data_IF_868862071298
#
_entry.id   IF_868862071298
#
_cell.length_a   1.000
_cell.length_b   1.000
_cell.length_c   1.000
_cell.angle_alpha   90.00
_cell.angle_beta   90.00
_cell.angle_gamma   90.00
#
_symmetry.space_group_name_H-M   'P 1'
#
loop_
_entity.id
_entity.type
_entity.pdbx_description
1 polymer ?
#
# COMPACT_ATOMS: atom_id res chain seq x y z
N UNK A 1 -12.56 -9.48 -5.64
CA UNK A 1 -12.04 -8.55 -5.56
C UNK A 1 -10.72 -8.92 -5.53
N UNK A 2 -10.07 -8.50 -6.44
CA UNK A 2 -8.57 -8.99 -6.69
C UNK A 2 -7.41 -8.01 -6.76
N UNK A 3 -6.32 -7.68 -6.15
CA UNK A 3 -5.13 -6.95 -6.67
C UNK A 3 -4.57 -7.59 -7.81
N UNK A 4 -4.60 -6.78 -8.56
CA UNK A 4 -3.55 -6.55 -9.91
C UNK A 4 -2.09 -6.65 -9.25
N UNK A 5 -1.29 -7.78 -9.83
CA UNK A 5 0.26 -7.92 -9.83
C UNK A 5 0.77 -7.97 -11.01
N UNK A 6 1.36 -6.88 -11.45
CA UNK A 6 2.34 -7.68 -12.67
C UNK A 6 3.68 -6.88 -12.12
N UNK A 7 4.89 -7.96 -12.47
CA UNK A 7 5.95 -7.91 -12.27
C UNK A 7 6.75 -8.14 -13.54
N UNK A 8 8.25 -7.66 -13.30
CA UNK A 8 9.07 -7.83 -14.92
C UNK A 8 10.67 -7.75 -13.57
N UNK A 9 11.41 -8.51 -14.62
CA UNK A 9 12.54 -8.79 -13.86
C UNK A 9 13.67 -8.39 -15.22
N UNK A 10 14.59 -7.77 -14.79
CA UNK A 10 15.85 -7.18 -15.70
C UNK A 10 17.13 -7.11 -14.84
N UNK A 11 17.84 -7.66 -15.71
CA UNK A 11 19.39 -7.74 -15.81
C UNK A 11 20.05 -6.33 -15.64
N UNK A 12 19.74 -5.47 -15.23
CA UNK A 12 20.22 -3.85 -15.03
C UNK A 12 19.95 -3.40 -13.89
N UNK A 13 20.78 -2.32 -14.30
CA UNK A 13 21.17 -1.30 -12.97
C UNK A 13 19.25 -0.10 -12.36
N UNK A 14 18.83 -0.28 -11.49
CA UNK A 14 17.65 0.42 -11.64
C UNK A 14 17.50 1.78 -11.28
N UNK A 15 18.80 2.46 -12.18
CA UNK A 15 18.59 3.72 -12.18
C UNK A 15 17.33 4.45 -13.19
N UNK A 16 16.76 3.63 -14.41
CA UNK A 16 15.86 3.80 -15.21
C UNK A 16 14.94 3.71 -14.09
N UNK A 17 14.26 2.48 -13.44
CA UNK A 17 13.85 1.96 -12.78
C UNK A 17 13.14 3.21 -11.41
N UNK A 18 14.12 4.08 -11.34
CA UNK A 18 13.74 4.87 -10.05
C UNK A 18 13.19 6.06 -10.41
N UNK A 19 13.93 6.27 -11.52
CA UNK A 19 13.89 8.29 -12.15
C UNK A 19 12.05 7.52 -13.08
N UNK A 20 11.77 6.71 -13.34
CA UNK A 20 10.34 6.08 -13.62
C UNK A 20 9.14 6.10 -12.66
N UNK A 21 9.13 5.48 -11.53
CA UNK A 21 8.68 5.78 -10.72
C UNK A 21 9.07 6.46 -9.76
N UNK A 22 9.89 7.46 -9.52
CA UNK A 22 9.77 8.79 -9.36
C UNK A 22 9.23 9.94 -10.60
N UNK A 23 9.01 9.73 -11.29
CA UNK A 23 8.51 9.76 -12.71
C UNK A 23 8.79 11.52 -12.72
N UNK A 24 10.72 11.51 -13.35
CA UNK A 24 11.55 12.67 -13.04
C UNK A 24 11.28 13.48 -12.06
N UNK A 25 10.57 13.58 -10.57
CA UNK A 25 10.88 14.14 -9.78
C UNK A 25 9.55 14.59 -8.90
N UNK A 26 8.46 14.38 -9.91
CA UNK A 26 6.76 15.12 -9.50
C UNK A 26 6.21 13.79 -8.32
N UNK A 27 6.38 12.57 -8.39
CA UNK A 27 6.07 11.76 -7.63
C UNK A 27 6.85 11.50 -6.30
N UNK A 28 6.76 11.39 -5.08
CA UNK A 28 7.33 10.97 -4.20
C UNK A 28 7.63 9.83 -3.93
N UNK A 29 8.90 9.21 -3.83
CA UNK A 29 9.63 7.88 -3.74
C UNK A 29 9.76 8.32 -1.86
N UNK A 30 9.02 6.49 -1.66
CA UNK A 30 9.09 6.38 0.21
C UNK A 30 10.07 5.26 -0.07
N UNK A 31 11.05 5.02 1.08
CA UNK A 31 12.20 3.90 1.53
C UNK A 31 10.72 2.52 2.22
N UNK A 32 11.95 1.62 2.40
CA UNK A 32 10.62 0.31 3.24
C UNK A 32 9.64 0.85 4.05
N UNK A 33 10.58 1.73 5.37
CA UNK A 33 10.10 2.49 6.13
C UNK A 33 8.50 3.25 6.40
N UNK A 34 8.40 4.01 5.17
CA UNK A 34 7.28 4.63 4.06
C UNK A 34 8.04 6.40 4.26
N UNK A 35 9.12 6.25 4.48
CA UNK A 35 10.12 8.03 4.19
C UNK A 35 10.21 7.96 3.13
N UNK A 36 10.38 9.83 3.01
CA UNK A 36 10.70 10.22 1.62
C UNK A 36 12.20 9.94 1.49
N UNK A 37 12.22 8.93 0.14
CA UNK A 37 13.45 8.92 0.11
C UNK A 37 14.71 10.88 -0.74
N UNK A 38 15.52 10.38 0.00
CA UNK A 38 16.50 11.76 -0.33
C UNK A 38 17.41 11.13 -1.62
N UNK A 39 17.78 12.83 -3.29
CA UNK A 39 18.96 11.78 -4.10
C UNK A 39 20.04 11.36 -3.58
N UNK A 40 20.86 11.54 -2.43
CA UNK A 40 21.48 10.99 -2.08
C UNK A 40 21.17 9.22 -1.73
N UNK A 41 20.03 9.19 -1.40
CA UNK A 41 19.77 7.47 -0.94
C UNK A 41 19.38 6.62 -2.37
N UNK A 42 18.67 8.16 -3.25
CA UNK A 42 17.92 7.04 -4.68
C UNK A 42 19.60 6.75 -5.49
N UNK A 43 20.38 7.82 -4.97
CA UNK A 43 21.58 7.67 -5.84
C UNK A 43 22.56 6.17 -5.01
N UNK A 44 22.37 5.99 -4.22
CA UNK A 44 22.84 4.49 -3.14
C UNK A 44 22.18 3.65 -3.52
N UNK A 45 20.85 3.46 -3.48
CA UNK A 45 20.02 2.32 -4.39
C UNK A 45 20.57 1.98 -5.59
N UNK A 46 20.77 2.93 -6.67
CA UNK A 46 20.99 2.71 -7.65
C UNK A 46 22.40 2.29 -7.81
N UNK A 47 23.60 2.52 -6.99
CA UNK A 47 24.82 2.20 -6.91
C UNK A 47 24.81 1.09 -6.60
N UNK A 48 23.96 0.18 -5.64
CA UNK A 48 23.60 -1.03 -5.16
C UNK A 48 23.32 -2.04 -6.13
N UNK A 49 21.99 -1.52 -7.09
CA UNK A 49 21.70 -2.12 -8.06
C UNK A 49 22.55 -2.53 -9.36
N UNK A 50 23.73 -1.72 -9.46
CA UNK A 50 24.39 -1.82 -10.28
C UNK A 50 25.60 -2.46 -9.94
N UNK A 51 25.89 -2.89 -8.65
CA UNK A 51 26.68 -3.58 -7.94
C UNK A 51 26.12 -5.34 -8.46
N UNK A 52 25.00 -5.08 -8.31
CA UNK A 52 24.23 -6.48 -8.34
C UNK A 52 24.00 -6.67 -9.96
N UNK A 53 23.65 -5.64 -10.58
CA UNK A 53 23.37 -5.92 -12.30
C UNK A 53 21.89 -6.63 -11.87
N UNK A 54 21.45 -6.75 -10.81
CA UNK A 54 19.87 -6.78 -10.67
C UNK A 54 18.64 -6.13 -10.13
N UNK A 55 17.79 -5.61 -11.38
CA UNK A 55 16.55 -5.10 -10.72
C UNK A 55 15.00 -5.74 -10.84
N UNK A 56 14.02 -5.49 -9.82
CA UNK A 56 12.76 -5.87 -10.19
C UNK A 56 11.49 -5.01 -10.08
N UNK A 57 10.75 -4.74 -10.94
CA UNK A 57 9.52 -4.08 -10.59
C UNK A 57 8.43 -4.48 -10.54
N UNK A 58 7.89 -4.11 -9.37
CA UNK A 58 7.01 -4.70 -9.24
C UNK A 58 5.36 -3.64 -8.87
N UNK A 59 4.33 -4.06 -9.57
CA UNK A 59 3.49 -3.11 -9.73
C UNK A 59 1.93 -3.81 -8.68
N UNK A 60 1.86 -3.12 -7.42
CA UNK A 60 0.44 -3.10 -6.90
C UNK A 60 -0.94 -2.25 -6.88
N UNK A 61 -1.87 -3.24 -7.48
CA UNK A 61 -3.12 -2.33 -7.99
C UNK A 61 -4.16 -3.12 -7.03
N UNK A 62 -4.69 -2.05 -6.15
CA UNK A 62 -6.20 -2.97 -5.28
C UNK A 62 -7.00 -2.38 -6.11
N UNK A 63 -7.92 -3.45 -6.35
CA UNK A 63 -9.81 -3.30 -7.12
C UNK A 63 -9.98 -1.90 -6.42
N UNK A 64 -10.10 -2.00 -4.96
CA UNK A 64 -10.59 -0.79 -4.12
C UNK A 64 -10.18 0.13 -4.74
N UNK A 65 -8.56 0.77 -5.30
CA UNK A 65 -7.39 1.76 -4.75
C UNK A 65 -8.24 3.25 -5.20
N UNK A 66 -9.19 3.12 -5.91
CA UNK A 66 -9.71 4.49 -5.82
C UNK A 66 -10.54 4.97 -4.31
N UNK A 67 -10.96 4.05 -3.31
CA UNK A 67 -11.22 4.50 -2.08
C UNK A 67 -10.21 4.46 -1.00
N UNK A 68 -8.68 4.44 -1.07
CA UNK A 68 -8.01 4.51 -0.64
C UNK A 68 -7.33 5.63 -0.31
N UNK A 69 -6.64 6.14 0.51
CA UNK A 69 -5.79 7.55 -0.02
C UNK A 69 -4.10 6.68 -0.31
N UNK A 70 -3.48 7.81 -0.70
CA UNK A 70 -1.92 7.56 -0.90
C UNK A 70 -1.49 6.92 0.25
N UNK A 71 -1.39 7.14 1.30
CA UNK A 71 -0.94 6.36 2.20
C UNK A 71 -1.65 5.49 2.67
N UNK A 72 -2.45 5.08 2.96
CA UNK A 72 -3.06 3.54 2.52
C UNK A 72 -2.85 2.87 1.83
N UNK A 73 -2.70 2.65 0.37
CA UNK A 73 -2.15 2.08 -0.36
C UNK A 73 -0.25 2.05 0.07
N UNK A 74 0.27 2.26 0.35
CA UNK A 74 1.26 2.95 0.44
C UNK A 74 1.69 1.97 1.74
N UNK A 75 1.07 1.80 2.70
CA UNK A 75 1.15 1.35 3.78
C UNK A 75 0.91 -0.21 3.72
N UNK A 76 -0.28 -0.77 3.11
CA UNK A 76 -0.73 -1.88 2.47
C UNK A 76 0.93 -2.30 1.81
N UNK A 77 1.44 -1.94 0.50
CA UNK A 77 2.38 -1.90 0.11
C UNK A 77 3.58 -2.35 0.57
N UNK A 78 3.67 -1.79 1.80
CA UNK A 78 5.02 -1.87 2.75
C UNK A 78 4.77 -3.09 3.41
N UNK A 79 3.03 -3.53 4.16
CA UNK A 79 3.41 -4.96 4.98
C UNK A 79 3.34 -5.79 3.38
N UNK A 80 2.97 -5.70 2.44
CA UNK A 80 3.39 -6.69 1.49
C UNK A 80 4.61 -7.45 1.40
N UNK A 81 4.98 -6.17 1.10
CA UNK A 81 6.76 -6.37 0.74
C UNK A 81 7.58 -6.78 1.68
N UNK A 82 7.18 -6.29 3.38
CA UNK A 82 7.58 -6.83 4.67
C UNK A 82 7.78 -8.49 4.70
N UNK A 83 6.36 -9.06 4.04
CA UNK A 83 5.82 -10.13 4.33
C UNK A 83 7.13 -11.17 3.07
N UNK A 84 7.05 -10.27 1.56
CA UNK A 84 7.70 -11.06 0.96
C UNK A 84 9.06 -10.78 0.88
N UNK A 85 10.06 -9.90 1.78
CA UNK A 85 11.40 -9.50 1.51
C UNK A 85 12.14 -10.45 2.89
N UNK A 86 11.03 -10.91 3.89
CA UNK A 86 11.45 -11.13 5.16
C UNK A 86 12.46 -12.29 5.18
N UNK A 87 12.13 -13.58 4.31
CA UNK A 87 13.27 -14.55 4.20
C UNK A 87 14.41 -13.70 2.96
N UNK A 88 14.63 -12.89 2.38
CA UNK A 88 15.43 -12.07 1.36
C UNK A 88 16.41 -11.09 2.05
N UNK A 89 17.53 -11.36 2.72
CA UNK A 89 18.30 -10.33 3.06
C UNK A 89 18.99 -9.36 2.29
N UNK A 90 19.13 -9.60 1.06
CA UNK A 90 19.48 -8.98 0.13
C UNK A 90 18.93 -7.96 -0.21
N UNK A 91 17.70 -7.85 -0.55
CA UNK A 91 16.54 -7.79 -0.98
C UNK A 91 16.48 -5.92 -0.42
N UNK A 92 16.48 -5.13 -1.07
CA UNK A 92 15.96 -3.54 -0.07
C UNK A 92 14.89 -3.22 -1.57
N UNK A 93 13.88 -2.23 -1.51
CA UNK A 93 13.06 -1.62 -1.81
C UNK A 93 12.81 -0.06 -1.81
N UNK A 94 12.09 0.16 -3.20
CA UNK A 94 11.77 1.94 -3.02
C UNK A 94 10.23 1.62 -3.50
N UNK A 95 9.34 2.17 -3.12
CA UNK A 95 7.77 2.78 -3.89
C UNK A 95 7.48 3.93 -4.11
N UNK A 96 7.16 4.15 -5.31
CA UNK A 96 5.52 5.52 -5.02
C UNK A 96 4.20 4.84 -5.40
N UNK A 97 3.34 5.60 -5.17
CA UNK A 97 2.03 5.36 -5.50
C UNK A 97 1.23 6.27 -6.54
N UNK A 98 0.83 6.10 -7.53
CA UNK A 98 0.72 6.45 -8.98
C UNK A 98 -0.94 6.64 -8.69
N UNK A 99 -1.57 7.43 -9.42
CA UNK A 99 -2.99 8.37 -9.48
C UNK A 99 -3.24 8.51 -10.77
N UNK A 100 -2.77 8.28 -11.66
CA UNK A 100 -2.46 9.07 -12.96
C UNK A 100 -3.15 8.31 -13.85
N UNK A 101 -3.83 6.64 -13.55
CA UNK A 101 -4.52 6.00 -14.91
C UNK A 101 -5.53 5.99 -13.43
N UNK A 102 -6.56 5.09 -14.20
CA UNK A 102 -7.83 4.63 -13.83
C UNK A 102 -7.99 4.33 -12.56
N UNK A 103 -7.01 3.05 -12.40
CA UNK A 103 -6.59 2.13 -11.09
C UNK A 103 -5.37 2.92 -10.23
N UNK A 104 -5.75 3.75 -8.80
CA UNK A 104 -4.39 3.98 -8.24
C UNK A 104 -3.96 2.52 -7.74
N UNK A 105 -2.32 2.99 -7.69
CA UNK A 105 -1.31 1.54 -7.58
C UNK A 105 0.24 1.78 -7.44
N UNK A 106 0.75 1.25 -6.82
CA UNK A 106 1.92 1.41 -6.16
C UNK A 106 3.11 0.75 -7.31
N UNK A 107 3.76 1.41 -7.80
CA UNK A 107 5.35 1.01 -8.27
C UNK A 107 5.87 0.71 -7.21
N UNK A 108 6.93 -0.62 -7.36
CA UNK A 108 7.79 -0.90 -6.45
C UNK A 108 9.14 -0.99 -7.31
N UNK A 109 10.29 -0.57 -6.78
CA UNK A 109 12.00 -1.04 -7.42
C UNK A 109 12.18 -1.58 -6.66
N UNK A 110 13.10 -2.55 -6.69
CA UNK A 110 13.64 -3.59 -5.76
C UNK A 110 15.04 -3.84 -6.20
N UNK A 111 16.25 -4.05 -5.28
CA UNK A 111 17.56 -4.44 -5.41
C UNK A 111 18.11 -5.27 -4.82
N UNK A 112 18.92 -6.42 -4.94
CA UNK A 112 19.35 -7.02 -4.01
C UNK A 112 20.12 -8.10 -5.16
N UNK A 113 20.68 -9.52 -4.44
CA UNK A 113 21.58 -10.90 -4.84
C UNK A 113 20.20 -11.14 -5.70
N UNK A 114 20.70 -11.75 -7.41
CA UNK A 114 19.72 -12.77 -7.85
C UNK A 114 18.77 -13.52 -7.40
N UNK A 115 19.52 -14.64 -6.34
CA UNK A 115 18.63 -15.46 -5.74
C UNK A 115 17.17 -15.02 -5.04
N UNK A 116 17.62 -14.15 -4.50
CA UNK A 116 16.87 -13.21 -3.47
C UNK A 116 15.55 -12.28 -4.04
N UNK A 117 16.01 -12.03 -5.38
CA UNK A 117 15.32 -10.99 -6.33
C UNK A 117 14.48 -12.31 -7.26
N UNK A 118 15.09 -13.23 -7.62
CA UNK A 118 14.15 -14.40 -7.85
C UNK A 118 12.35 -14.29 -7.75
N UNK A 119 11.28 -14.97 -8.47
CA UNK A 119 10.14 -15.31 -7.76
C UNK A 119 9.83 -16.70 -8.84
N UNK A 120 9.70 -17.48 -8.55
CA UNK A 120 8.80 -18.52 -9.55
C UNK A 120 6.98 -17.90 -9.27
N UNK A 121 6.70 -19.05 -10.32
CA UNK A 121 5.22 -18.38 -9.98
C UNK A 121 4.90 -18.91 -8.73
N UNK A 122 5.39 -19.95 -7.89
CA UNK A 122 4.19 -19.41 -6.30
C UNK A 122 4.71 -18.18 -5.73
N UNK A 123 5.64 -18.08 -6.02
CA UNK A 123 6.35 -16.30 -5.40
C UNK A 123 5.21 -15.12 -5.83
N UNK A 124 4.99 -14.81 -6.97
CA UNK A 124 3.88 -14.02 -7.91
C UNK A 124 2.75 -14.32 -7.16
N UNK A 125 2.12 -15.71 -7.24
CA UNK A 125 0.90 -16.45 -6.56
C UNK A 125 0.48 -15.63 -4.78
N UNK A 126 1.61 -16.04 -4.56
CA UNK A 126 1.73 -16.27 -2.80
C UNK A 126 1.15 -14.14 -2.42
N UNK A 127 2.70 -13.54 -3.14
CA UNK A 127 2.48 -11.88 -2.93
C UNK A 127 1.21 -11.74 -3.67
N UNK A 128 0.73 -11.72 -4.55
CA UNK A 128 -1.26 -11.30 -5.33
C UNK A 128 -1.92 -11.37 -4.16
N UNK A 129 -2.13 -12.99 -3.30
CA UNK A 129 -2.76 -13.21 -2.13
C UNK A 129 -3.05 -12.41 -1.27
N UNK A 130 -1.53 -12.20 -0.93
CA UNK A 130 -0.97 -11.53 0.57
C UNK A 130 -1.67 -9.77 -0.40
N UNK A 131 -1.36 -9.25 -1.00
CA UNK A 131 -1.87 -8.13 -1.30
C UNK A 131 -3.03 -7.97 -1.49
N UNK A 132 -3.65 -9.35 -2.19
CA UNK A 132 -5.54 -9.03 -1.97
C UNK A 132 -5.81 -8.79 -0.77
N UNK A 133 -5.78 -9.91 0.33
CA UNK A 133 -6.17 -10.68 1.82
C UNK A 133 -5.99 -8.82 2.25
N UNK A 134 -4.93 -8.76 2.27
CA UNK A 134 -4.75 -7.39 3.15
C UNK A 134 -5.06 -5.96 2.71
N UNK A 135 -5.55 -5.81 1.43
CA UNK A 135 -6.60 -4.63 0.57
C UNK A 135 -7.65 -4.73 1.23
N UNK A 136 -8.49 -6.06 1.04
CA UNK A 136 -10.03 -6.33 1.16
C UNK A 136 -9.80 -6.27 3.02
N UNK A 137 -8.85 -6.82 3.95
CA UNK A 137 -9.38 -7.12 5.08
C UNK A 137 -9.65 -5.68 5.68
N UNK A 138 -8.72 -4.61 5.28
CA UNK A 138 -9.15 -3.04 5.47
C UNK A 138 -10.40 -2.56 5.10
N UNK A 139 -10.94 -3.11 3.91
CA UNK A 139 -12.28 -2.33 3.91
C UNK A 139 -13.27 -3.24 4.81
N UNK A 140 -13.04 -4.28 4.83
CA UNK A 140 -14.28 -5.03 6.26
C UNK A 140 -14.19 -4.24 7.83
N UNK A 141 -13.01 -3.91 7.71
CA UNK A 141 -12.92 -3.37 9.04
C UNK A 141 -13.47 -1.70 8.88
N UNK A 142 -12.54 -0.80 7.68
CA UNK A 142 -13.78 0.22 7.72
C UNK A 142 -15.43 0.08 8.10
N UNK A 143 -15.84 -0.48 6.94
CA UNK A 143 -17.42 -1.10 6.97
C UNK A 143 -17.58 -1.03 8.52
N UNK A 144 -17.34 -2.51 9.06
CA UNK A 144 -17.28 -2.83 10.55
C UNK A 144 -17.58 -1.44 11.60
N UNK A 145 -16.49 -0.73 11.52
CA UNK A 145 -16.04 0.55 12.13
C UNK A 145 -17.26 2.01 11.79
N UNK A 146 -17.54 1.85 10.50
CA UNK A 146 -18.46 2.95 10.33
C UNK A 146 -20.29 2.43 10.57
N UNK A 147 -20.45 1.31 10.36
CA UNK A 147 -21.70 0.41 10.84
C UNK A 147 -21.84 0.60 12.77
N UNK A 148 -20.63 0.45 13.23
CA UNK A 148 -20.46 0.73 14.81
C UNK A 148 -20.82 2.25 15.36
N UNK A 149 -20.04 3.16 14.32
CA UNK A 149 -20.47 4.77 14.54
C UNK A 149 -21.38 5.28 14.22
N UNK A 150 -22.15 4.36 13.26
CA UNK A 150 -23.56 4.77 12.78
C UNK A 150 -24.84 4.70 13.97
N UNK A 151 -24.68 3.57 14.57
CA UNK A 151 -25.75 2.83 15.51
C UNK A 151 -25.21 3.20 16.67
N UNK A 152 -24.41 3.60 17.21
CA UNK A 152 -24.18 4.19 18.39
C UNK A 152 -24.24 5.70 18.60
N UNK A 153 -24.31 6.86 16.87
CA UNK A 153 -25.21 7.64 16.58
C UNK A 153 -26.96 7.71 16.98
N UNK A 154 -27.12 6.50 16.23
CA UNK A 154 -28.63 6.43 16.71
C UNK A 154 -29.11 6.09 17.49
N UNK A 155 -28.45 5.29 18.76
CA UNK A 155 -28.69 5.21 19.99
C UNK A 155 -28.50 6.41 20.67
N UNK A 156 -27.57 7.39 20.60
CA UNK A 156 -27.57 8.24 21.40
C UNK A 156 -29.10 9.43 20.95
N UNK A 157 -29.02 9.59 19.59
CA UNK A 157 -30.44 10.18 19.49
C UNK A 157 -31.67 9.75 19.93
N UNK A 158 -31.77 8.55 19.94
CA UNK A 158 -32.94 7.50 20.80
C UNK A 158 -33.10 8.20 22.04
N UNK A 159 -31.92 7.97 22.66
CA UNK A 159 -31.91 8.46 24.09
C UNK A 159 -31.74 9.51 24.68
N UNK A 160 -31.31 10.85 23.60
CA UNK A 160 -31.98 12.49 23.69
C UNK A 160 -33.02 12.73 23.75
N UNK A 161 -34.04 11.96 22.89
CA UNK A 161 -35.53 12.28 22.19
C UNK A 161 -36.01 11.56 23.19
N UNK A 162 -35.73 10.07 24.02
CA UNK A 162 -36.72 9.88 25.25
C UNK A 162 -36.48 10.65 26.14
N UNK A 163 -35.70 11.43 26.58
CA UNK A 163 -35.10 12.38 27.47
C UNK A 163 -36.14 14.18 27.49
N UNK A 164 -36.05 13.90 26.50
CA UNK A 164 -37.12 14.96 25.69
C UNK A 164 -38.32 14.97 25.92
N UNK A 165 -39.23 13.82 25.13
CA UNK A 165 -39.93 13.09 25.63
C UNK A 165 -40.72 13.42 27.22
N UNK A 166 -39.63 12.35 27.94
CA UNK A 166 -39.98 12.65 29.12
C UNK A 166 -40.25 14.24 30.16
N UNK A 167 -39.43 15.13 29.67
CA UNK A 167 -39.04 16.26 30.09
C UNK A 167 -40.40 17.28 29.82
N UNK A 168 -40.93 16.95 28.34
CA UNK A 168 -42.16 17.28 28.41
C UNK A 168 -43.17 16.87 28.70
N UNK A 169 -43.27 15.81 29.15
CA UNK A 169 -44.19 14.92 30.28
C UNK A 169 -44.80 15.65 31.35
N UNK A 170 -42.96 15.89 32.06
CA UNK A 170 -43.46 16.46 33.37
C UNK A 170 -43.51 18.19 33.28
N UNK A 171 -43.64 18.68 32.07
CA UNK A 171 -43.77 20.39 32.03
C UNK A 171 -45.40 20.44 31.72
N UNK A 172 -45.75 19.21 31.41
CA UNK A 172 -47.23 19.59 30.85
C UNK A 172 -48.06 19.06 32.33
N UNK A 173 -47.81 18.33 33.55
CA UNK A 173 -48.54 18.86 34.27
C UNK A 173 -48.22 19.66 35.48
#
# INVERSE_FOLDING_TARGET
MTTFLQTEYRDSGAGKLMAYIGREGDTPVHDRAGRLISNKQKERFVEKSERHQFERHMIISPENGNDLSNDEIGKETRRTMEQFTKNRPTVTYAYSVHRDTEHPHAHVAMTGEKTDLYMDRGDVENVRETANERMVERERYKHRRQEKERANERDSREREQELEDELEIERGR
#
